data_IF_835422300085
#
_entry.id   IF_835422300085
#
_cell.length_a   1.000
_cell.length_b   1.000
_cell.length_c   1.000
_cell.angle_alpha   90.00
_cell.angle_beta   90.00
_cell.angle_gamma   90.00
#
_symmetry.space_group_name_H-M   'P 1'
#
loop_
_entity.id
_entity.type
_entity.pdbx_description
1 polymer ?
#
# COMPACT_ATOMS: atom_id res chain seq x y z
N UNK A 1 0.79 18.61 3.60
CA UNK A 1 2.47 17.64 3.59
C UNK A 1 2.38 17.60 2.16
N UNK A 2 3.76 17.76 0.99
CA UNK A 2 3.71 17.77 -0.05
C UNK A 2 4.12 16.20 -0.24
N UNK A 3 3.57 15.36 -0.60
CA UNK A 3 4.08 14.14 -0.69
C UNK A 3 4.33 13.90 -2.38
N UNK A 4 4.72 14.56 -2.99
CA UNK A 4 5.15 14.36 -4.47
C UNK A 4 6.80 13.69 -4.30
N UNK A 5 7.64 14.51 -3.65
CA UNK A 5 8.74 13.77 -3.30
C UNK A 5 8.59 11.83 -3.11
N UNK A 6 7.97 11.56 -2.58
CA UNK A 6 7.38 10.48 -2.14
C UNK A 6 6.92 9.52 -3.43
N UNK A 7 6.44 10.23 -4.35
CA UNK A 7 5.70 9.67 -5.65
C UNK A 7 6.81 9.48 -7.07
N UNK A 8 7.80 9.88 -6.65
CA UNK A 8 8.69 11.01 -8.15
C UNK A 8 8.97 9.49 -8.63
N UNK A 9 8.33 9.53 -10.23
CA UNK A 9 8.42 8.75 -11.23
C UNK A 9 7.47 7.54 -10.68
N UNK A 10 6.82 7.47 -9.74
CA UNK A 10 5.50 6.61 -9.92
C UNK A 10 4.20 7.33 -10.38
N UNK A 11 3.38 6.98 -11.33
CA UNK A 11 2.07 7.10 -11.90
C UNK A 11 1.14 6.17 -11.98
N UNK A 12 -0.07 6.87 -11.58
CA UNK A 12 -0.88 6.10 -12.09
C UNK A 12 -1.52 6.16 -13.14
N UNK A 13 -2.17 4.81 -13.72
CA UNK A 13 -2.00 4.79 -15.30
C UNK A 13 -3.41 5.78 -15.73
N UNK A 14 -3.23 5.88 -16.83
CA UNK A 14 -4.56 6.70 -17.12
C UNK A 14 -5.89 6.23 -17.70
N UNK A 15 -5.48 5.24 -18.00
CA UNK A 15 -6.46 3.73 -18.09
C UNK A 15 -7.11 3.32 -16.60
N UNK A 16 -6.17 3.82 -16.00
CA UNK A 16 -7.32 3.51 -14.77
C UNK A 16 -8.80 3.88 -14.28
N UNK A 17 -9.49 3.03 -13.77
CA UNK A 17 -10.90 3.74 -13.84
C UNK A 17 -11.29 4.24 -12.60
N UNK A 18 -11.05 3.19 -11.56
CA UNK A 18 -11.10 3.46 -10.49
C UNK A 18 -10.09 3.44 -9.10
N UNK A 19 -9.71 4.52 -8.15
CA UNK A 19 -9.16 4.45 -7.44
C UNK A 19 -9.11 4.00 -6.15
N UNK A 20 -8.76 3.81 -5.21
CA UNK A 20 -8.98 2.70 -3.92
C UNK A 20 -8.28 3.62 -3.28
N UNK A 21 -8.39 3.98 -1.95
CA UNK A 21 -7.39 4.59 -0.38
C UNK A 21 -8.07 3.92 0.55
N UNK A 22 -7.66 2.69 0.46
CA UNK A 22 -8.77 2.11 2.03
C UNK A 22 -7.73 2.86 3.01
N UNK A 23 -7.27 3.78 3.54
CA UNK A 23 -6.59 4.11 4.58
C UNK A 23 -6.68 5.85 4.78
N UNK A 24 -7.42 6.43 4.37
CA UNK A 24 -7.98 7.85 3.80
C UNK A 24 -8.33 8.92 5.10
N UNK A 25 -6.99 9.43 5.25
CA UNK A 25 -7.21 9.93 6.72
C UNK A 25 -7.19 11.44 5.94
N UNK A 26 -6.22 12.47 6.18
CA UNK A 26 -7.24 13.89 6.09
C UNK A 26 -6.68 14.48 4.81
N UNK A 27 -6.32 13.60 3.67
CA UNK A 27 -6.59 13.98 2.23
C UNK A 27 -5.07 13.79 1.47
N UNK A 28 -4.08 13.77 2.30
CA UNK A 28 -2.38 14.15 1.99
C UNK A 28 -2.38 13.42 0.26
N UNK A 29 -1.91 12.58 0.04
CA UNK A 29 -1.69 11.67 -0.80
C UNK A 29 -2.74 11.95 -1.91
N UNK A 30 -4.02 12.53 -1.53
CA UNK A 30 -5.36 12.75 -2.62
C UNK A 30 -4.75 13.93 -3.68
N UNK A 31 -3.99 14.35 -3.29
CA UNK A 31 -3.33 15.98 -3.75
C UNK A 31 -1.94 15.51 -5.05
N UNK A 32 -2.20 14.10 -5.30
CA UNK A 32 -1.02 13.29 -6.03
C UNK A 32 -1.93 12.70 -7.60
N UNK A 33 -3.06 12.94 -7.05
CA UNK A 33 -4.39 12.38 -7.95
C UNK A 33 -4.35 13.58 -9.11
N UNK A 34 -3.97 13.44 -10.81
CA UNK A 34 -4.31 14.11 -11.30
C UNK A 34 -5.52 14.23 -12.36
N UNK A 35 -6.44 15.47 -11.23
CA UNK A 35 -7.55 16.43 -11.72
C UNK A 35 -7.88 16.15 -12.86
N UNK A 36 -7.24 16.20 -13.81
CA UNK A 36 -7.92 16.46 -15.87
C UNK A 36 -7.85 14.82 -16.02
N UNK A 37 -8.04 14.38 -15.21
CA UNK A 37 -8.40 12.59 -15.36
C UNK A 37 -9.81 12.22 -14.66
N UNK A 38 -10.93 11.68 -15.00
CA UNK A 38 -11.90 11.31 -14.72
C UNK A 38 -12.01 10.31 -13.42
N UNK A 39 -11.15 10.28 -12.78
CA UNK A 39 -11.23 8.97 -12.02
C UNK A 39 -12.22 9.19 -10.73
N UNK A 40 -13.17 7.75 -10.71
CA UNK A 40 -13.29 7.15 -9.65
C UNK A 40 -12.62 7.33 -8.47
N UNK A 41 -12.87 7.98 -6.80
CA UNK A 41 -11.97 7.80 -6.17
C UNK A 41 -13.13 7.07 -5.16
N UNK A 42 -12.54 6.25 -4.52
CA UNK A 42 -13.18 5.37 -3.20
C UNK A 42 -11.72 5.58 -2.17
N UNK A 43 -12.66 6.60 -1.06
CA UNK A 43 -12.21 6.44 0.00
C UNK A 43 -13.09 5.93 1.45
N UNK A 44 -11.96 4.88 2.06
CA UNK A 44 -12.30 4.68 3.43
C UNK A 44 -11.47 4.86 4.13
N UNK A 45 -11.82 4.79 5.77
CA UNK A 45 -11.41 5.22 6.75
C UNK A 45 -11.98 4.76 7.96
N UNK A 46 -11.26 3.98 9.16
CA UNK A 46 -12.03 3.53 10.25
C UNK A 46 -13.20 4.67 11.10
N UNK A 47 -12.31 6.22 11.05
CA UNK A 47 -12.74 7.11 11.71
C UNK A 47 -12.62 8.45 10.72
N UNK A 48 -13.90 8.49 9.44
CA UNK A 48 -13.74 9.53 8.51
C UNK A 48 -13.71 10.93 8.99
N UNK A 49 -13.14 11.63 8.75
CA UNK A 49 -13.23 13.38 8.91
C UNK A 49 -14.08 13.74 7.96
N UNK A 50 -13.99 13.37 6.99
CA UNK A 50 -14.73 13.75 5.68
C UNK A 50 -16.32 13.14 5.08
N UNK A 51 -17.32 13.97 4.88
CA UNK A 51 -18.13 13.27 4.25
C UNK A 51 -18.41 12.24 3.17
N UNK A 52 -17.28 12.39 2.60
CA UNK A 52 -16.88 11.53 1.73
C UNK A 52 -15.78 10.56 1.08
N UNK A 53 -15.77 10.12 2.24
CA UNK A 53 -15.00 9.15 3.06
C UNK A 53 -16.14 8.05 3.93
N UNK A 54 -16.03 6.38 3.23
CA UNK A 54 -16.55 5.72 4.15
C UNK A 54 -16.33 5.25 5.36
N UNK A 55 -16.79 5.26 6.28
CA UNK A 55 -16.57 5.02 7.11
C UNK A 55 -16.42 2.86 7.28
N UNK A 56 -15.21 2.23 7.32
CA UNK A 56 -15.03 0.99 7.27
C UNK A 56 -13.63 0.65 7.88
N UNK A 57 -13.41 -0.22 8.37
CA UNK A 57 -12.11 -0.67 9.39
C UNK A 57 -11.48 -2.04 7.76
N UNK A 58 -11.41 -1.39 6.89
CA UNK A 58 -10.53 -1.78 5.52
C UNK A 58 -9.35 -3.49 5.75
N UNK A 59 -8.83 -3.39 6.88
CA UNK A 59 -7.98 -4.62 7.42
C UNK A 59 -9.35 -6.06 7.92
N UNK A 60 -10.07 -5.79 8.64
CA UNK A 60 -11.40 -6.98 9.25
C UNK A 60 -12.26 -7.03 7.66
N UNK A 61 -12.27 -5.66 7.08
CA UNK A 61 -13.63 -6.00 6.22
C UNK A 61 -13.21 -4.95 4.60
N UNK A 62 -12.18 -5.79 4.42
CA UNK A 62 -11.76 -4.98 2.95
C UNK A 62 -12.43 -5.01 1.98
N UNK A 63 -12.92 -3.32 1.55
CA UNK A 63 -14.12 -3.53 0.13
C UNK A 63 -13.36 -4.56 -1.19
N UNK A 64 -13.76 -4.29 -2.41
CA UNK A 64 -13.88 -5.48 -3.43
C UNK A 64 -12.41 -4.39 -3.67
N UNK A 65 -11.42 -5.15 -4.04
CA UNK A 65 -9.97 -4.31 -4.60
C UNK A 65 -9.75 -4.95 -6.18
N UNK A 66 -10.74 -5.42 -6.80
CA UNK A 66 -10.51 -6.33 -7.79
C UNK A 66 -10.63 -5.10 -8.98
N UNK A 67 -9.81 -5.35 -10.10
CA UNK A 67 -9.20 -4.75 -10.98
C UNK A 67 -9.57 -3.21 -10.69
N UNK A 68 -9.64 -2.78 -9.71
CA UNK A 68 -9.13 -1.32 -9.27
C UNK A 68 -7.66 -0.93 -8.99
N UNK A 69 -7.48 0.47 -9.03
CA UNK A 69 -6.09 0.93 -8.68
C UNK A 69 -5.53 1.20 -6.92
N UNK A 70 -5.05 0.78 -6.65
CA UNK A 70 -4.74 1.25 -5.25
C UNK A 70 -3.41 2.14 -5.04
N UNK A 71 -4.15 3.67 -4.64
CA UNK A 71 -3.29 4.43 -4.17
C UNK A 71 -3.47 4.50 -2.44
N UNK A 72 -2.55 4.49 -1.79
CA UNK A 72 -2.92 4.53 -0.32
C UNK A 72 -1.33 4.47 0.77
N UNK A 73 -1.34 4.96 1.18
CA UNK A 73 -0.07 4.84 2.74
C UNK A 73 -0.88 4.19 3.79
N UNK A 74 -0.03 3.45 4.04
CA UNK A 74 -0.75 1.99 5.16
C UNK A 74 -0.30 2.47 6.75
N UNK A 75 -1.43 2.37 7.82
CA UNK A 75 -0.54 2.57 8.62
C UNK A 75 0.46 1.74 8.93
N UNK A 76 1.67 2.06 9.83
CA UNK A 76 3.16 1.01 10.75
C UNK A 76 2.75 0.71 11.35
N UNK A 77 2.02 0.93 12.31
CA UNK A 77 1.54 0.96 13.43
C UNK A 77 1.37 -0.54 14.04
N UNK A 78 2.07 -1.51 14.88
CA UNK A 78 1.50 -2.85 15.38
C UNK A 78 0.64 -2.89 15.99
N UNK A 79 0.04 -4.45 15.44
CA UNK A 79 -1.65 -5.31 15.92
C UNK A 79 -1.54 -4.81 17.71
N UNK A 80 -0.64 -4.55 18.44
CA UNK A 80 -0.46 -4.91 19.48
C UNK A 80 -1.40 -3.76 20.33
N UNK A 81 -1.92 -2.68 19.44
CA UNK A 81 -2.61 -1.38 20.08
C UNK A 81 -4.25 -2.20 19.89
N UNK A 82 -4.12 -3.55 19.41
CA UNK A 82 -5.82 -3.76 19.05
C UNK A 82 -5.47 -5.02 20.17
N UNK A 83 -6.17 -4.92 21.30
CA UNK A 83 -6.05 -5.89 22.33
C UNK A 83 -6.90 -6.95 22.11
N UNK A 84 -8.06 -6.82 20.98
CA UNK A 84 -9.11 -7.89 20.68
C UNK A 84 -8.33 -8.92 19.50
N UNK A 85 -7.92 -9.83 19.76
CA UNK A 85 -7.00 -10.80 19.38
C UNK A 85 -7.83 -11.66 17.39
N UNK A 86 -8.75 -10.78 16.88
CA UNK A 86 -9.75 -11.27 16.07
C UNK A 86 -8.60 -10.51 14.92
N UNK A 87 -7.41 -9.69 14.61
CA UNK A 87 -6.85 -9.81 13.30
C UNK A 87 -5.57 -10.49 13.46
N UNK A 88 -5.22 -11.01 14.24
CA UNK A 88 -3.88 -11.53 14.78
C UNK A 88 -4.73 -13.14 14.30
N UNK A 89 -5.84 -13.55 14.97
CA UNK A 89 -6.03 -14.97 14.67
C UNK A 89 -6.59 -15.12 13.07
N UNK A 90 -6.90 -14.18 12.11
CA UNK A 90 -7.08 -13.94 10.85
C UNK A 90 -5.99 -14.02 9.48
N UNK A 91 -4.51 -13.08 10.25
CA UNK A 91 -3.35 -13.21 9.55
C UNK A 91 -2.29 -13.75 10.15
N UNK A 92 -2.08 -13.76 11.60
CA UNK A 92 -0.32 -14.22 12.03
C UNK A 92 0.57 -13.96 11.69
N UNK A 93 -0.18 -12.09 11.72
CA UNK A 93 0.78 -11.36 11.67
C UNK A 93 0.99 -9.91 12.81
N UNK A 94 2.24 -9.04 12.96
CA UNK A 94 2.27 -8.54 13.85
C UNK A 94 2.10 -6.83 13.30
N UNK A 95 2.02 -6.69 11.86
CA UNK A 95 1.77 -5.53 11.38
C UNK A 95 0.67 -5.41 10.44
N UNK A 96 -0.17 -4.09 10.84
CA UNK A 96 -1.46 -3.66 9.61
C UNK A 96 -1.06 -3.90 8.16
N UNK A 97 0.19 -3.27 7.35
CA UNK A 97 0.71 -3.21 6.47
C UNK A 97 0.69 -4.55 5.59
N UNK A 98 0.99 -5.68 6.63
CA UNK A 98 1.05 -7.06 6.37
C UNK A 98 -0.21 -7.56 6.19
N UNK A 99 -1.36 -7.60 6.61
CA UNK A 99 -2.59 -7.79 7.00
C UNK A 99 -3.07 -7.13 5.60
N UNK A 100 -2.77 -6.09 5.14
CA UNK A 100 -2.95 -5.37 3.97
C UNK A 100 -2.74 -5.43 2.84
N UNK A 101 -1.30 -6.34 2.72
CA UNK A 101 -0.66 -6.96 1.30
C UNK A 101 -1.16 -8.32 1.13
N UNK A 102 -1.55 -8.70 2.16
CA UNK A 102 -2.62 -10.13 2.45
C UNK A 102 -4.03 -9.68 1.56
N UNK A 103 -4.58 -8.67 1.74
CA UNK A 103 -5.94 -8.80 1.04
C UNK A 103 -5.57 -8.10 -0.23
N UNK A 104 -4.49 -7.65 -0.63
CA UNK A 104 -4.18 -7.39 -1.90
C UNK A 104 -3.94 -8.90 -3.08
N UNK A 105 -3.61 -9.64 -1.92
CA UNK A 105 -2.84 -11.27 -2.88
C UNK A 105 -4.57 -11.61 -2.95
N UNK A 106 -5.24 -12.12 -2.03
CA UNK A 106 -6.44 -12.90 -1.84
C UNK A 106 -7.56 -11.97 -3.23
N UNK A 107 -7.56 -10.46 -3.12
CA UNK A 107 -8.40 -10.13 -3.76
C UNK A 107 -8.28 -9.22 -5.38
N UNK A 108 -6.69 -8.97 -5.29
CA UNK A 108 -6.06 -9.09 -6.78
C UNK A 108 -6.41 -7.87 -7.51
N UNK A 109 -6.13 -6.62 -6.92
CA UNK A 109 -6.27 -5.30 -7.59
C UNK A 109 -5.79 -5.40 -8.76
N UNK A 110 -5.89 -4.47 -10.04
CA UNK A 110 -5.53 -4.08 -11.37
C UNK A 110 -3.57 -4.18 -11.03
N UNK A 111 -3.60 -3.16 -9.92
CA UNK A 111 -2.19 -2.63 -8.92
C UNK A 111 -2.38 -1.51 -8.88
N UNK A 112 -1.31 -0.83 -7.87
CA UNK A 112 -1.20 0.13 -7.00
C UNK A 112 0.08 0.85 -6.89
N UNK A 113 0.29 1.91 -6.53
CA UNK A 113 1.16 2.73 -5.26
C UNK A 113 0.63 2.62 -4.13
N UNK A 114 1.90 2.09 -3.06
CA UNK A 114 1.71 2.09 -1.73
C UNK A 114 3.10 2.44 -1.15
N UNK A 115 2.43 2.84 0.13
CA UNK A 115 3.36 3.22 0.96
C UNK A 115 3.68 2.52 2.04
N UNK A 116 4.59 1.59 2.73
CA UNK A 116 4.87 0.80 3.76
C UNK A 116 6.34 1.14 4.31
N UNK A 117 6.11 0.47 5.45
CA UNK A 117 7.51 0.19 5.29
C UNK A 117 8.72 -0.60 4.71
N UNK A 118 10.05 -0.23 4.77
CA UNK A 118 11.34 -0.28 3.77
C UNK A 118 11.46 -1.59 4.39
N UNK A 119 11.66 -2.37 5.48
CA UNK A 119 11.64 -3.70 5.99
C UNK A 119 11.16 -4.68 5.19
N UNK A 120 9.92 -3.92 4.49
CA UNK A 120 9.31 -5.41 3.94
C UNK A 120 10.05 -6.19 2.68
N UNK A 121 11.05 -5.26 2.17
CA UNK A 121 12.01 -5.47 1.22
C UNK A 121 13.09 -6.74 1.07
N UNK A 122 13.74 -6.02 2.72
CA UNK A 122 14.85 -6.33 2.89
C UNK A 122 14.47 -7.68 4.66
N UNK A 123 13.41 -7.67 5.05
CA UNK A 123 13.76 -8.54 6.39
C UNK A 123 13.57 -9.68 6.07
N UNK A 124 14.34 -10.53 6.83
CA UNK A 124 14.96 -11.95 6.66
C UNK A 124 13.96 -13.04 7.48
N UNK A 125 12.83 -12.26 8.31
CA UNK A 125 11.86 -12.84 8.75
C UNK A 125 11.39 -13.94 7.82
N UNK A 126 11.01 -15.41 8.18
CA UNK A 126 10.33 -15.98 7.24
C UNK A 126 8.89 -15.82 6.56
N UNK A 127 8.28 -14.96 7.70
CA UNK A 127 6.75 -15.04 7.35
C UNK A 127 6.96 -13.47 6.25
N UNK A 128 8.11 -13.04 6.79
CA UNK A 128 7.76 -11.13 5.80
C UNK A 128 8.54 -11.97 4.34
N UNK A 129 9.54 -13.04 4.01
CA UNK A 129 9.67 -13.73 2.71
C UNK A 129 8.98 -14.46 1.98
N UNK A 130 7.78 -14.90 2.88
CA UNK A 130 7.10 -16.11 2.25
C UNK A 130 5.83 -14.74 1.48
N UNK A 131 5.30 -13.50 2.24
CA UNK A 131 4.74 -13.03 2.18
C UNK A 131 5.11 -12.09 0.96
N UNK A 132 6.21 -11.43 1.25
CA UNK A 132 7.27 -11.09 -0.23
C UNK A 132 6.98 -11.93 -1.75
N UNK A 133 7.13 -13.29 -1.43
CA UNK A 133 7.23 -14.46 -2.61
C UNK A 133 5.82 -14.70 -2.71
N UNK A 134 4.72 -14.52 -1.87
CA UNK A 134 3.14 -14.45 -2.21
C UNK A 134 2.44 -13.48 -3.17
N UNK A 135 3.04 -12.32 -2.75
CA UNK A 135 2.65 -11.18 -3.58
C UNK A 135 3.34 -11.03 -5.12
N UNK A 136 4.69 -11.06 -5.33
CA UNK A 136 5.36 -11.30 -6.42
C UNK A 136 4.57 -12.13 -7.80
N UNK A 137 4.09 -13.44 -6.76
CA UNK A 137 3.46 -13.87 -7.62
C UNK A 137 2.03 -14.03 -8.08
N UNK A 138 1.36 -13.12 -7.51
CA UNK A 138 0.19 -12.08 -8.34
C UNK A 138 0.49 -11.15 -8.75
N UNK A 139 1.54 -10.13 -8.29
CA UNK A 139 2.06 -8.15 -8.75
C UNK A 139 3.33 -8.95 -9.02
N UNK A 140 3.36 -7.42 -10.22
CA UNK A 140 4.88 -7.35 -10.67
C UNK A 140 5.42 -6.13 -10.06
N UNK A 141 6.23 -5.75 -9.79
CA UNK A 141 6.66 -4.49 -8.89
C UNK A 141 7.66 -4.01 -10.76
N UNK A 142 7.00 -2.05 -10.76
CA UNK A 142 7.45 -1.63 -11.71
C UNK A 142 8.85 -1.07 -10.93
N UNK A 143 8.72 -0.23 -9.57
CA UNK A 143 9.81 0.60 -9.35
C UNK A 143 9.42 0.80 -7.66
N UNK A 144 10.57 0.69 -6.91
CA UNK A 144 10.39 0.94 -5.50
C UNK A 144 11.39 2.55 -5.41
N UNK A 145 11.17 3.17 -4.36
CA UNK A 145 11.46 4.04 -3.98
C UNK A 145 11.56 4.18 -2.39
N UNK A 146 12.83 4.55 -1.59
CA UNK A 146 12.91 4.60 -0.58
C UNK A 146 13.29 5.75 -0.05
N UNK A 147 12.90 6.21 1.42
CA UNK A 147 13.24 7.45 2.12
C UNK A 147 12.93 7.28 3.44
N UNK A 148 13.66 8.50 3.99
CA UNK A 148 13.21 8.80 5.33
C UNK A 148 11.78 9.43 5.71
N UNK A 149 10.78 9.54 6.50
CA UNK A 149 9.70 10.32 6.87
C UNK A 149 10.70 11.06 7.90
N UNK A 150 10.54 12.29 7.73
CA UNK A 150 11.28 13.80 8.25
C UNK A 150 9.79 13.63 9.39
N UNK A 151 8.75 13.62 9.22
CA UNK A 151 7.81 14.38 10.00
C UNK A 151 6.92 13.76 10.59
N UNK A 152 7.61 12.10 11.07
CA UNK A 152 7.51 11.33 11.90
C UNK A 152 7.92 11.07 13.02
N UNK A 153 8.53 11.95 13.92
CA UNK A 153 9.89 12.12 14.54
C UNK A 153 9.83 10.74 15.46
N UNK A 154 8.50 10.06 15.68
CA UNK A 154 8.36 8.80 16.47
C UNK A 154 8.74 7.85 15.60
N UNK A 155 8.84 7.88 14.24
CA UNK A 155 8.72 6.66 13.15
C UNK A 155 10.32 6.81 12.56
N UNK A 156 11.32 6.25 13.64
CA UNK A 156 12.89 5.87 12.97
C UNK A 156 12.54 4.89 12.12
N UNK A 157 12.03 4.77 11.36
CA UNK A 157 11.79 3.88 10.16
C UNK A 157 12.21 4.58 8.93
N UNK A 158 12.62 3.65 8.41
CA UNK A 158 12.92 3.42 6.73
C UNK A 158 11.51 3.61 6.02
N UNK A 159 10.61 4.09 5.33
CA UNK A 159 9.96 4.23 4.53
C UNK A 159 10.16 3.31 3.24
N UNK A 160 9.18 2.89 1.99
CA UNK A 160 9.20 2.94 0.88
C UNK A 160 7.67 3.01 0.22
N UNK A 161 7.83 3.94 -0.71
CA UNK A 161 6.93 3.98 -1.99
C UNK A 161 6.93 2.69 -2.88
N UNK A 162 6.00 1.71 -3.63
CA UNK A 162 6.51 1.09 -4.84
C UNK A 162 5.35 0.86 -5.31
N UNK A 163 5.48 1.41 -6.69
CA UNK A 163 4.39 0.75 -8.04
C UNK A 163 4.43 -1.02 -8.15
N UNK A 164 3.21 -1.22 -8.11
CA UNK A 164 3.08 -2.41 -8.89
C UNK A 164 1.70 -2.93 -10.02
N UNK A 165 1.28 -4.11 -10.57
CA UNK A 165 0.85 -4.10 -11.58
C UNK A 165 1.05 -5.51 -11.61
N UNK A 166 -1.21 -6.02 -11.53
CA UNK A 166 -1.25 -7.98 -11.60
C UNK A 166 -0.83 -8.09 -12.98
N UNK A 167 -0.09 -9.43 -12.50
CA UNK A 167 0.44 -10.28 -13.32
C UNK A 167 -0.25 -11.09 -14.68
N UNK A 168 0.18 -10.38 -15.59
CA UNK A 168 -0.87 -11.11 -17.00
C UNK A 168 -0.11 -12.69 -17.27
N UNK A 169 0.99 -13.08 -16.97
CA UNK A 169 1.49 -14.45 -17.12
C UNK A 169 2.03 -15.29 -15.92
N UNK A 170 3.18 -16.12 -16.32
CA UNK A 170 3.82 -16.85 -14.96
C UNK A 170 5.21 -16.03 -14.60
N UNK A 171 5.12 -16.37 -13.03
CA UNK A 171 6.33 -15.44 -12.80
C UNK A 171 7.89 -15.85 -13.16
N UNK A 172 8.30 -15.14 -13.38
CA UNK A 172 9.90 -15.11 -13.94
C UNK A 172 10.85 -15.19 -12.77
N UNK A 173 11.93 -16.26 -12.87
CA UNK A 173 12.90 -16.79 -12.21
C UNK A 173 13.86 -15.37 -11.17
N UNK A 174 13.55 -14.61 -11.93
CA UNK A 174 14.63 -13.00 -11.87
C UNK A 174 13.36 -11.93 -12.43
N UNK A 175 12.65 -11.27 -11.34
CA UNK A 175 12.62 -9.30 -12.09
C UNK A 175 13.34 -8.65 -11.85
N UNK A 176 13.70 -7.54 -12.75
CA UNK A 176 14.65 -6.45 -12.85
C UNK A 176 13.33 -5.55 -12.29
N UNK A 177 13.68 -4.95 -11.03
CA UNK A 177 13.00 -3.87 -9.60
C UNK A 177 13.82 -2.46 -10.15
N UNK A 178 13.10 -1.32 -10.33
CA UNK A 178 14.16 -0.05 -10.31
C UNK A 178 13.99 0.12 -8.80
N UNK A 179 15.12 0.87 -7.89
CA UNK A 179 15.26 1.41 -6.92
C UNK A 179 15.77 2.64 -6.98
N UNK A 180 14.77 3.78 -6.33
CA UNK A 180 15.38 4.97 -6.34
C UNK A 180 15.82 5.00 -4.30
N UNK A 181 16.60 5.67 -4.68
CA UNK A 181 17.04 6.15 -2.52
C UNK A 181 16.93 7.52 -2.64
N UNK A 182 16.54 8.09 -1.59
CA UNK A 182 16.46 9.27 -1.75
C UNK A 182 16.72 9.74 -0.10
N UNK A 183 18.18 10.30 -0.09
CA UNK A 183 19.02 9.86 1.00
C UNK A 183 18.71 10.98 1.36
N UNK A 184 17.81 12.00 2.02
CA UNK A 184 17.49 13.57 2.39
C UNK A 184 17.48 12.92 4.03
#
# INVERSE_FOLDING_TARGET
MNYSYLLQSLKIPKDAITIVNPFYRDGNISSCIDETIPYVIENYDIQPKTAWTKQQDTLSFPPSYENKYIFTHVPSKELNEFRDGSLYDIYNLSHKYKCFLKNLISNQCAGGIVIVPANFWVSMNMSDIVLRNEFQKVYKIIRVNIFRDIKDEHLNTNLCSFQFERRKGMQKKKDFVPVILYPR
#
